data_IF_594227845849
#
_entry.id   IF_594227845849
#
_cell.length_a   1.000
_cell.length_b   1.000
_cell.length_c   1.000
_cell.angle_alpha   90.00
_cell.angle_beta   90.00
_cell.angle_gamma   90.00
#
_symmetry.space_group_name_H-M   'P 1'
#
loop_
_entity.id
_entity.type
_entity.pdbx_description
1 polymer ?
#
# COMPACT_ATOMS: atom_id res chain seq x y z
N UNK A 1 16.61 -15.40 7.56
CA UNK A 1 17.18 -14.01 6.68
C UNK A 1 15.36 -13.21 6.91
N UNK A 2 15.60 -11.70 7.14
CA UNK A 2 14.42 -10.84 7.28
C UNK A 2 13.98 -10.83 5.71
N UNK A 3 13.06 -11.03 4.99
CA UNK A 3 12.61 -10.91 3.23
C UNK A 3 11.32 -9.96 3.68
N UNK A 4 11.76 -8.80 2.80
CA UNK A 4 9.86 -8.15 1.98
C UNK A 4 10.05 -8.40 0.73
N UNK A 5 8.92 -8.67 0.19
CA UNK A 5 8.42 -8.32 -1.15
C UNK A 5 7.73 -6.86 -1.05
N UNK A 6 8.17 -5.98 -2.04
CA UNK A 6 7.81 -4.76 -2.05
C UNK A 6 6.81 -4.14 -3.34
N UNK A 7 5.96 -3.66 -3.26
CA UNK A 7 4.94 -3.33 -4.22
C UNK A 7 4.93 -1.77 -4.53
N UNK A 8 4.97 -0.71 -5.24
CA UNK A 8 5.49 0.47 -5.05
C UNK A 8 6.34 1.36 -6.27
N UNK A 9 6.76 2.79 -5.83
CA UNK A 9 7.00 3.09 -6.64
C UNK A 9 8.41 2.49 -6.57
N UNK A 10 8.93 1.70 -7.93
CA UNK A 10 10.04 1.15 -7.99
C UNK A 10 11.42 2.21 -7.78
N UNK A 11 11.34 3.41 -7.60
CA UNK A 11 12.60 4.86 -7.09
C UNK A 11 12.57 4.72 -6.38
N UNK A 12 11.25 4.23 -4.97
CA UNK A 12 11.80 4.54 -3.66
C UNK A 12 12.76 4.29 -2.96
N UNK A 13 13.55 5.07 -2.25
CA UNK A 13 14.63 4.45 -1.40
C UNK A 13 13.90 4.10 -0.45
N UNK A 14 14.32 2.90 -0.30
CA UNK A 14 14.22 1.89 1.02
C UNK A 14 15.45 1.34 1.62
N UNK A 15 16.74 2.22 1.51
CA UNK A 15 18.23 1.83 2.56
C UNK A 15 17.89 1.79 4.29
N UNK A 16 16.59 2.81 4.40
CA UNK A 16 16.22 2.36 5.57
C UNK A 16 15.94 0.93 6.35
N UNK A 17 15.31 0.18 5.34
CA UNK A 17 14.85 -1.11 5.77
C UNK A 17 15.77 -2.03 5.52
N UNK A 18 17.44 -1.48 4.28
CA UNK A 18 18.12 -2.45 4.29
C UNK A 18 19.15 -2.42 5.40
N UNK A 19 19.42 -1.21 5.82
CA UNK A 19 19.73 -1.09 7.32
C UNK A 19 19.47 -1.64 8.20
N UNK A 20 18.28 -2.38 8.93
CA UNK A 20 17.65 -2.38 9.53
C UNK A 20 17.93 -4.18 9.30
N UNK A 21 18.88 -4.54 8.50
CA UNK A 21 18.76 -5.91 7.82
C UNK A 21 17.93 -6.63 6.99
N UNK A 22 17.52 -5.80 6.51
CA UNK A 22 15.73 -6.69 5.47
C UNK A 22 16.74 -6.77 3.79
N UNK A 23 16.20 -7.86 3.55
CA UNK A 23 16.31 -7.76 1.94
C UNK A 23 15.40 -7.62 1.51
N UNK A 24 15.12 -6.48 0.50
CA UNK A 24 13.96 -6.64 -0.42
C UNK A 24 14.28 -6.52 -1.50
N UNK A 25 12.76 -6.99 -1.75
CA UNK A 25 12.75 -7.95 -3.56
C UNK A 25 11.53 -7.04 -3.91
N UNK A 26 12.54 -5.79 -4.78
CA UNK A 26 11.35 -5.45 -5.20
C UNK A 26 11.06 -6.31 -7.25
N UNK A 27 11.40 -7.09 -7.29
CA UNK A 27 11.17 -8.05 -8.92
C UNK A 27 11.35 -9.05 -8.51
N UNK A 28 10.36 -9.98 -8.93
CA UNK A 28 10.75 -11.54 -8.35
C UNK A 28 10.58 -11.55 -7.02
N UNK A 29 10.38 -13.03 -6.36
CA UNK A 29 10.80 -13.64 -5.25
C UNK A 29 9.86 -13.20 -4.36
N UNK A 30 9.85 -14.71 -3.12
CA UNK A 30 9.00 -14.74 -2.31
C UNK A 30 9.22 -14.55 -1.00
N UNK A 31 9.32 -13.63 -0.72
CA UNK A 31 9.13 -13.09 0.61
C UNK A 31 7.67 -13.01 1.57
N UNK A 32 7.77 -13.97 2.56
CA UNK A 32 6.57 -13.97 3.74
C UNK A 32 6.34 -12.81 4.17
N UNK A 33 6.49 -11.37 3.81
CA UNK A 33 6.39 -10.06 4.34
C UNK A 33 6.02 -9.40 2.97
N UNK A 34 4.64 -8.57 2.95
CA UNK A 34 4.39 -7.76 1.74
C UNK A 34 4.93 -6.29 2.46
N UNK A 35 5.22 -5.74 1.49
CA UNK A 35 5.26 -3.77 2.15
C UNK A 35 4.69 -3.19 0.80
N UNK A 36 3.35 -2.74 0.68
CA UNK A 36 2.61 -2.19 -0.62
C UNK A 36 3.13 -0.67 -0.07
N UNK A 37 3.43 0.57 -0.83
CA UNK A 37 3.51 1.77 -0.83
C UNK A 37 2.60 1.93 -1.86
N UNK A 38 1.39 2.98 -1.92
CA UNK A 38 0.81 3.53 -2.94
C UNK A 38 1.80 4.99 -3.28
N UNK A 39 1.69 5.59 -4.11
CA UNK A 39 1.92 6.59 -4.46
C UNK A 39 1.37 7.63 -5.62
N UNK A 40 1.46 8.92 -5.68
CA UNK A 40 0.97 9.47 -7.03
C UNK A 40 2.04 9.93 -8.04
N UNK A 41 1.49 9.62 -8.99
CA UNK A 41 2.46 9.55 -10.11
C UNK A 41 2.47 10.39 -10.41
N UNK A 42 2.25 11.51 -10.09
CA UNK A 42 2.15 12.91 -11.38
C UNK A 42 1.86 12.62 -12.51
N UNK A 43 0.87 11.80 -12.99
CA UNK A 43 0.57 12.10 -14.45
C UNK A 43 -0.63 12.57 -14.34
N UNK A 44 -0.72 13.74 -15.71
CA UNK A 44 -1.77 14.60 -15.70
C UNK A 44 -3.00 14.14 -16.03
N UNK A 45 -3.53 13.11 -16.38
CA UNK A 45 -4.61 11.99 -16.83
C UNK A 45 -4.93 11.26 -15.90
N UNK A 46 -6.11 11.84 -15.16
CA UNK A 46 -6.69 11.22 -13.70
C UNK A 46 -6.66 9.25 -13.56
N UNK A 47 -6.61 9.10 -15.05
CA UNK A 47 -7.02 7.52 -14.99
C UNK A 47 -5.01 6.90 -14.90
N UNK A 48 -4.27 7.41 -15.74
CA UNK A 48 -3.05 7.35 -15.73
C UNK A 48 -2.84 7.56 -14.21
N UNK A 49 -3.20 8.78 -13.48
CA UNK A 49 -2.87 8.70 -12.02
C UNK A 49 -3.21 7.99 -11.09
N UNK A 50 -4.01 6.70 -11.05
CA UNK A 50 -5.11 5.48 -10.48
C UNK A 50 -3.56 4.36 -10.68
N UNK A 51 -3.03 4.42 -11.74
CA UNK A 51 -1.66 3.80 -11.76
C UNK A 51 -1.16 3.62 -10.47
N UNK A 52 -0.53 4.66 -9.92
CA UNK A 52 0.24 4.49 -8.49
C UNK A 52 -0.22 4.00 -7.71
N UNK A 53 -1.89 3.97 -7.71
CA UNK A 53 -2.10 2.97 -6.60
C UNK A 53 -2.82 1.66 -6.95
N UNK A 54 -3.09 1.34 -8.11
CA UNK A 54 -3.78 0.53 -8.83
C UNK A 54 -3.00 -0.91 -8.39
N UNK A 55 -1.96 -0.59 -9.73
CA UNK A 55 -1.00 -1.68 -10.17
C UNK A 55 -0.31 -1.85 -8.79
N UNK A 56 0.26 -1.37 -7.66
CA UNK A 56 0.93 -1.97 -6.48
C UNK A 56 -0.09 -3.01 -5.75
N UNK A 57 -1.34 -2.27 -5.35
CA UNK A 57 -2.20 -3.20 -4.88
C UNK A 57 -2.82 -4.45 -5.38
N UNK A 58 -2.86 -4.28 -7.13
CA UNK A 58 -3.11 -5.84 -7.82
C UNK A 58 -2.02 -6.49 -8.04
N UNK A 59 -0.87 -6.22 -8.04
CA UNK A 59 0.47 -6.62 -7.62
C UNK A 59 0.52 -7.57 -6.64
N UNK A 60 0.36 -6.95 -5.17
CA UNK A 60 0.30 -7.51 -4.10
C UNK A 60 -0.77 -8.25 -3.77
N UNK A 61 -2.21 -8.31 -4.20
CA UNK A 61 -3.46 -9.19 -4.05
C UNK A 61 -2.92 -10.16 -5.11
N UNK A 62 -2.26 -10.45 -5.78
CA UNK A 62 -2.05 -11.53 -6.64
C UNK A 62 -0.51 -12.19 -5.98
N UNK A 63 0.23 -11.57 -5.28
CA UNK A 63 1.22 -12.51 -4.58
C UNK A 63 0.21 -13.23 -3.65
N UNK A 64 -0.43 -12.14 -2.51
CA UNK A 64 -0.89 -12.70 -1.45
C UNK A 64 -1.98 -14.33 -1.72
N UNK A 65 -2.43 -14.21 -2.58
CA UNK A 65 -3.47 -15.17 -3.18
C UNK A 65 -2.53 -16.76 -3.12
N UNK A 66 -1.15 -16.38 -3.42
CA UNK A 66 -0.12 -17.46 -4.11
C UNK A 66 0.28 -18.16 -2.51
N UNK A 67 -0.28 -17.94 -1.64
CA UNK A 67 -0.74 -18.88 -0.18
C UNK A 67 0.90 -18.96 0.75
N UNK A 68 1.69 -17.49 0.82
CA UNK A 68 3.18 -17.79 1.40
C UNK A 68 3.52 -16.38 2.26
N UNK A 69 2.11 -16.03 2.27
CA UNK A 69 2.22 -14.42 3.50
C UNK A 69 2.09 -14.56 4.61
N UNK A 70 3.01 -14.20 5.85
CA UNK A 70 2.42 -13.60 7.21
C UNK A 70 1.88 -12.45 7.47
N UNK A 71 2.35 -11.73 6.71
CA UNK A 71 2.03 -10.14 6.66
C UNK A 71 2.21 -9.00 5.40
N UNK A 72 1.00 -8.27 5.52
CA UNK A 72 1.05 -7.25 4.38
C UNK A 72 1.46 -5.99 5.24
N UNK A 73 1.75 -5.09 5.07
CA UNK A 73 2.04 -3.64 5.59
C UNK A 73 1.47 -2.78 4.33
N UNK A 74 0.76 -2.08 3.92
CA UNK A 74 0.20 -0.96 3.43
C UNK A 74 0.20 0.66 4.02
N UNK A 75 0.78 1.13 3.08
CA UNK A 75 1.48 2.20 3.31
C UNK A 75 0.76 3.07 2.39
N UNK A 76 -0.24 4.44 2.68
CA UNK A 76 -0.71 5.08 2.06
C UNK A 76 -0.27 6.65 1.96
N UNK A 77 0.25 6.99 1.29
CA UNK A 77 0.67 8.70 1.16
C UNK A 77 -0.46 9.87 1.10
N UNK A 78 -1.69 9.35 0.97
CA UNK A 78 -2.53 9.96 1.13
C UNK A 78 -2.86 10.97 0.05
N UNK A 79 -2.96 10.50 -1.37
CA UNK A 79 -2.78 11.22 -2.55
C UNK A 79 -4.39 10.72 -3.01
N UNK A 80 -4.38 9.92 -2.44
CA UNK A 80 -6.78 9.40 -2.44
C UNK A 80 -7.51 10.35 -1.63
N UNK A 81 -6.32 11.39 -0.94
CA UNK A 81 -6.96 12.82 0.06
C UNK A 81 -6.93 14.00 -0.22
N UNK A 82 -6.57 14.40 -1.53
CA UNK A 82 -5.92 15.95 -1.60
C UNK A 82 -6.78 16.24 -2.65
N UNK A 83 -8.48 16.78 -2.67
CA UNK A 83 -9.17 17.03 -3.75
C UNK A 83 -10.55 17.89 -2.56
N UNK A 84 -10.86 18.99 -3.23
CA UNK A 84 -12.21 19.61 -3.02
C UNK A 84 -13.39 18.48 -3.11
N UNK A 85 -13.66 18.47 -1.70
CA UNK A 85 -15.01 18.02 -1.23
C UNK A 85 -16.37 17.33 -2.56
N UNK A 86 -16.56 16.63 -2.94
CA UNK A 86 -17.79 16.40 -3.72
C UNK A 86 -18.92 15.53 -3.00
N UNK A 87 -19.94 16.31 -2.33
CA UNK A 87 -20.86 15.73 -1.71
C UNK A 87 -21.62 14.31 -3.31
N UNK A 88 -21.94 13.35 -2.50
CA UNK A 88 -22.71 12.69 -3.27
C UNK A 88 -24.05 13.21 -3.76
N UNK A 89 -24.34 13.16 -5.03
CA UNK A 89 -25.42 13.37 -5.94
C UNK A 89 -26.63 12.69 -5.60
N UNK A 90 -26.29 11.48 -4.99
CA UNK A 90 -27.77 10.48 -4.65
C UNK A 90 -27.39 9.85 -3.17
N UNK A 91 -28.23 9.27 -2.38
CA UNK A 91 -28.11 8.50 -1.12
C UNK A 91 -27.66 7.16 -1.48
N UNK A 92 -27.60 6.96 -3.17
CA UNK A 92 -27.50 5.48 -3.17
C UNK A 92 -26.13 5.24 -3.80
N UNK A 93 -25.24 6.18 -3.82
CA UNK A 93 -23.70 6.47 -4.34
C UNK A 93 -23.30 6.04 -3.19
N UNK A 94 -22.30 4.57 -3.77
CA UNK A 94 -21.46 4.04 -2.94
C UNK A 94 -19.81 5.17 -2.74
N UNK A 95 -20.65 6.37 -2.62
CA UNK A 95 -19.08 7.28 -1.86
C UNK A 95 -19.78 7.58 -0.70
N UNK A 96 -18.77 6.98 0.44
CA UNK A 96 -18.58 7.30 1.68
C UNK A 96 -18.85 8.57 1.98
N UNK A 97 -19.68 9.25 2.75
CA UNK A 97 -19.06 11.18 3.72
C UNK A 97 -17.89 10.38 4.18
N UNK A 98 -17.06 11.71 3.40
CA UNK A 98 -15.77 12.15 3.74
C UNK A 98 -14.70 10.71 3.45
N UNK A 99 -14.69 10.07 2.57
CA UNK A 99 -13.62 9.19 2.08
C UNK A 99 -13.65 9.57 0.43
N UNK A 100 -12.78 9.30 -0.28
CA UNK A 100 -12.39 9.46 -1.84
C UNK A 100 -12.29 7.79 -1.77
N UNK A 101 -13.27 7.26 -1.87
CA UNK A 101 -13.65 6.06 -2.59
C UNK A 101 -12.71 5.32 -3.07
N UNK A 102 -12.06 5.13 -3.65
CA UNK A 102 -11.03 4.57 -3.99
C UNK A 102 -9.41 4.08 -3.70
N UNK A 103 -9.11 4.69 -2.90
CA UNK A 103 -7.53 4.34 -2.27
C UNK A 103 -7.79 3.64 -1.13
N UNK A 104 -9.20 4.06 -0.11
CA UNK A 104 -9.15 3.48 1.40
C UNK A 104 -10.15 2.05 0.91
N UNK A 105 -10.85 1.80 -0.12
CA UNK A 105 -11.85 0.70 -0.66
C UNK A 105 -10.81 -0.10 -1.05
N UNK A 106 -9.91 0.14 -2.00
CA UNK A 106 -8.88 -0.63 -2.59
C UNK A 106 -7.79 -1.28 -1.35
N UNK A 107 -7.33 -0.76 -0.26
CA UNK A 107 -6.81 -0.82 1.04
C UNK A 107 -7.78 -1.61 1.56
N UNK A 108 -8.59 -1.60 1.68
CA UNK A 108 -9.61 -2.65 2.25
C UNK A 108 -9.81 -3.75 1.80
N UNK A 109 -9.77 -3.58 0.38
CA UNK A 109 -10.11 -4.91 -0.48
C UNK A 109 -9.08 -5.80 -0.06
N UNK A 110 -7.90 -5.61 -0.64
CA UNK A 110 -6.27 -6.01 -0.22
C UNK A 110 -6.16 -6.75 1.28
N UNK A 111 -6.77 -5.77 2.42
CA UNK A 111 -6.55 -6.46 3.99
C UNK A 111 -7.53 -7.55 4.13
N UNK A 112 -8.77 -7.34 3.10
CA UNK A 112 -9.40 -8.59 3.39
C UNK A 112 -9.36 -9.85 2.79
N UNK A 113 -8.93 -9.89 1.34
CA UNK A 113 -7.96 -10.92 0.98
C UNK A 113 -6.57 -11.65 1.67
N UNK A 114 -5.86 -10.52 2.33
CA UNK A 114 -5.05 -10.81 2.88
C UNK A 114 -5.39 -11.47 4.50
N UNK A 115 -6.45 -10.78 5.21
CA UNK A 115 -6.58 -11.74 6.24
C UNK A 115 -7.18 -12.44 6.22
N UNK A 116 -8.69 -12.82 4.85
CA UNK A 116 -8.99 -14.37 4.29
C UNK A 116 -7.63 -15.23 3.93
N UNK A 117 -6.41 -15.02 3.58
CA UNK A 117 -5.32 -15.75 3.23
C UNK A 117 -4.70 -16.29 4.78
N UNK A 118 -5.00 -15.90 5.83
CA UNK A 118 -3.94 -16.23 7.24
C UNK A 118 -3.05 -14.78 7.82
N UNK A 119 -3.00 -13.53 6.51
CA UNK A 119 -1.74 -12.40 6.82
C UNK A 119 -2.04 -11.66 7.98
N UNK A 120 -1.21 -11.53 9.14
CA UNK A 120 -1.56 -10.35 9.96
C UNK A 120 -1.53 -9.03 8.56
N UNK A 121 -2.24 -7.95 8.75
CA UNK A 121 -2.13 -6.52 7.71
C UNK A 121 -2.48 -5.59 9.12
N UNK A 122 -1.03 -4.53 8.44
CA UNK A 122 -1.58 -3.15 8.95
C UNK A 122 -1.58 -2.24 7.68
N UNK A 123 -2.42 -1.04 8.02
CA UNK A 123 -2.53 0.13 7.34
C UNK A 123 -2.03 1.21 8.50
N UNK A 124 -0.38 1.94 7.38
CA UNK A 124 -0.12 3.12 7.82
C UNK A 124 -0.45 4.23 6.83
N UNK A 125 -0.72 5.56 7.63
CA UNK A 125 -0.48 6.86 6.79
C UNK A 125 0.47 7.06 6.74
N UNK A 126 1.10 7.97 5.91
CA UNK A 126 2.05 9.08 6.13
C UNK A 126 3.00 8.38 4.34
N UNK A 127 3.86 9.65 4.26
CA UNK A 127 4.97 9.49 3.25
C UNK A 127 6.74 8.69 4.14
N UNK A 128 7.14 7.81 3.77
CA UNK A 128 8.31 6.88 4.34
C UNK A 128 9.61 7.87 4.07
N UNK A 129 9.40 8.47 2.45
CA UNK A 129 10.85 9.76 2.29
C UNK A 129 10.77 9.92 3.08
N UNK A 130 9.77 10.88 3.60
CA UNK A 130 10.06 12.21 4.54
C UNK A 130 9.90 11.91 6.00
N UNK A 131 9.06 11.04 6.44
CA UNK A 131 8.42 11.11 7.75
C UNK A 131 9.27 9.59 8.07
N UNK A 132 10.27 10.16 9.32
CA UNK A 132 10.66 9.01 10.19
C UNK A 132 9.93 8.26 10.75
N UNK A 133 9.16 8.92 11.74
CA UNK A 133 8.37 8.23 12.52
C UNK A 133 6.97 7.04 11.42
N UNK A 134 7.21 7.33 10.54
CA UNK A 134 6.30 6.51 9.35
C UNK A 134 7.35 5.37 9.19
N UNK A 135 8.62 5.60 9.21
CA UNK A 135 9.58 4.11 8.61
C UNK A 135 9.93 3.82 9.77
N UNK A 136 9.51 4.07 10.96
CA UNK A 136 9.54 3.20 12.43
C UNK A 136 8.36 2.37 12.66
N UNK A 137 7.10 2.95 12.20
CA UNK A 137 6.11 2.40 12.34
C UNK A 137 5.93 0.89 11.12
N UNK A 138 6.60 1.47 9.74
CA UNK A 138 6.80 0.42 9.45
C UNK A 138 7.57 -0.75 9.50
N UNK A 139 8.89 -0.46 10.05
CA UNK A 139 9.56 -1.51 10.14
C UNK A 139 9.02 -2.39 11.66
N UNK A 140 7.95 -1.73 12.77
CA UNK A 140 7.79 -2.73 13.46
C UNK A 140 6.34 -3.20 13.35
N UNK A 141 5.77 -3.07 12.48
CA UNK A 141 4.47 -3.75 11.50
C UNK A 141 5.68 -4.50 11.02
N UNK A 142 6.13 -4.72 10.17
CA UNK A 142 7.12 -5.53 9.31
C UNK A 142 7.44 -6.42 10.18
N UNK A 143 8.13 -6.38 11.70
CA UNK A 143 8.46 -7.79 12.95
C UNK A 143 7.20 -9.11 12.83
#
# INVERSE_FOLDING_TARGET
MRAVRFFGNPDLNLDWLQNEGWTIFKHGGDGSRVLVCTFDNQATDPRERLGGTIAPMCKAMNHVRQGSVDRVVLVTDGAGYAGTRRVAKYPSSATFIDEHGMGSLTSEILASIATEAGANVSIIRGIPEHEEEVRKAIIDALK
#
